data_IF_962675494272
#
_entry.id   IF_962675494272
#
_cell.length_a   1.000
_cell.length_b   1.000
_cell.length_c   1.000
_cell.angle_alpha   90.00
_cell.angle_beta   90.00
_cell.angle_gamma   90.00
#
_symmetry.space_group_name_H-M   'P 1'
#
loop_
_entity.id
_entity.type
_entity.pdbx_description
1 polymer ?
#
# COMPACT_ATOMS: atom_id res chain seq x y z
N UNK A 1 -34.72 55.98 -7.34
CA UNK A 1 -35.43 53.76 -6.77
C UNK A 1 -36.34 53.66 -7.87
N UNK A 2 -35.60 52.90 -8.90
CA UNK A 2 -36.30 51.92 -10.02
C UNK A 2 -37.07 51.14 -9.49
N UNK A 3 -38.64 51.49 -9.70
CA UNK A 3 -39.34 50.23 -9.54
C UNK A 3 -39.06 49.13 -10.70
N UNK A 4 -38.72 48.30 -10.08
CA UNK A 4 -37.97 46.81 -11.15
C UNK A 4 -39.21 46.25 -10.34
N UNK A 5 -40.05 46.00 -11.91
CA UNK A 5 -41.40 44.66 -11.39
C UNK A 5 -41.05 44.05 -11.62
N UNK A 6 -41.09 43.17 -10.82
CA UNK A 6 -40.76 41.48 -10.76
C UNK A 6 -41.84 40.83 -11.85
N UNK A 7 -43.29 41.45 -11.39
CA UNK A 7 -44.50 40.96 -12.26
C UNK A 7 -43.84 41.03 -13.48
N UNK A 8 -43.35 41.79 -14.41
CA UNK A 8 -43.15 41.69 -15.59
C UNK A 8 -42.07 40.55 -16.17
N UNK A 9 -41.24 40.34 -15.18
CA UNK A 9 -40.65 38.49 -15.77
C UNK A 9 -40.85 37.69 -14.61
N UNK A 10 -42.06 37.49 -14.20
CA UNK A 10 -42.82 36.19 -13.78
C UNK A 10 -43.86 36.35 -15.04
N UNK A 11 -43.82 35.18 -15.96
CA UNK A 11 -44.88 35.21 -16.73
C UNK A 11 -46.34 35.10 -15.92
N UNK A 12 -47.20 35.26 -16.84
CA UNK A 12 -48.57 35.50 -16.55
C UNK A 12 -49.25 34.37 -16.36
N UNK A 13 -49.84 34.68 -14.73
CA UNK A 13 -50.55 33.32 -13.47
C UNK A 13 -51.00 32.29 -14.77
N UNK A 14 -50.35 30.88 -14.56
CA UNK A 14 -50.69 30.06 -15.33
C UNK A 14 -49.86 28.55 -15.21
N UNK A 15 -50.10 27.76 -15.31
CA UNK A 15 -49.19 26.33 -15.07
C UNK A 15 -48.53 26.39 -16.19
N UNK A 16 -47.17 26.68 -15.98
CA UNK A 16 -46.61 26.48 -17.39
C UNK A 16 -45.36 25.59 -17.17
N UNK A 17 -45.51 25.08 -18.20
CA UNK A 17 -44.29 23.95 -18.33
C UNK A 17 -42.83 24.20 -18.33
N UNK A 18 -42.41 25.47 -18.50
CA UNK A 18 -41.03 26.23 -18.65
C UNK A 18 -41.19 26.66 -17.04
N UNK A 19 -41.59 26.94 -16.22
CA UNK A 19 -41.47 26.84 -14.74
C UNK A 19 -40.90 25.62 -13.96
N UNK A 20 -40.74 24.34 -14.45
CA UNK A 20 -41.03 23.14 -13.89
C UNK A 20 -39.16 22.98 -13.76
N UNK A 21 -38.82 22.64 -13.16
CA UNK A 21 -36.75 22.32 -12.85
C UNK A 21 -36.64 21.38 -13.00
N UNK A 22 -35.41 20.65 -13.53
CA UNK A 22 -34.89 19.65 -13.71
C UNK A 22 -33.25 20.51 -13.58
N UNK A 23 -33.12 20.13 -12.41
CA UNK A 23 -31.69 20.73 -12.06
C UNK A 23 -30.28 19.77 -12.36
N UNK A 24 -29.46 20.65 -12.89
CA UNK A 24 -28.22 20.43 -13.00
C UNK A 24 -27.37 21.42 -13.27
N UNK A 25 -26.45 21.44 -12.79
CA UNK A 25 -25.04 22.78 -12.07
C UNK A 25 -23.85 22.33 -12.01
N UNK A 26 -22.52 23.26 -12.07
CA UNK A 26 -21.31 23.05 -11.56
C UNK A 26 -21.38 24.15 -9.90
N UNK A 27 -20.62 23.19 -9.15
CA UNK A 27 -20.40 23.80 -7.86
C UNK A 27 -18.56 24.57 -7.62
N UNK A 28 -18.46 25.67 -7.55
CA UNK A 28 -16.96 26.08 -7.32
C UNK A 28 -16.98 26.42 -5.60
N UNK A 29 -15.77 26.32 -5.19
CA UNK A 29 -15.86 26.78 -3.68
C UNK A 29 -14.39 27.02 -3.70
N UNK A 30 -14.16 28.57 -2.93
CA UNK A 30 -13.14 29.25 -2.73
C UNK A 30 -12.84 29.08 -0.95
N UNK A 31 -11.50 28.10 -0.88
CA UNK A 31 -11.27 28.19 0.62
C UNK A 31 -10.83 29.87 0.93
N UNK A 32 -11.12 30.50 2.06
CA UNK A 32 -9.96 31.31 2.63
C UNK A 32 -9.19 31.02 3.43
N UNK A 33 -8.27 31.77 3.70
CA UNK A 33 -7.12 31.80 4.07
C UNK A 33 -7.26 31.72 5.56
N UNK A 34 -6.62 31.42 7.03
CA UNK A 34 -6.30 31.26 7.90
C UNK A 34 -7.05 32.50 8.76
N UNK A 35 -6.12 33.37 7.99
CA UNK A 35 -7.10 34.58 8.81
C UNK A 35 -8.43 35.31 8.02
N UNK A 36 -8.86 34.60 7.53
CA UNK A 36 -10.23 34.39 6.93
C UNK A 36 -11.21 35.43 5.68
N UNK A 37 -9.20 35.41 4.72
CA UNK A 37 -9.09 36.47 3.70
C UNK A 37 -10.15 35.43 2.41
N UNK A 38 -10.41 36.22 1.26
CA UNK A 38 -10.63 35.40 -0.11
C UNK A 38 -9.28 34.92 -0.70
N UNK A 39 -9.35 34.06 -1.50
CA UNK A 39 -8.07 33.69 -1.76
C UNK A 39 -8.13 34.22 -3.82
N UNK A 40 -9.20 34.36 -3.97
CA UNK A 40 -9.73 34.77 -5.55
C UNK A 40 -9.94 33.89 -6.63
N UNK A 41 -9.30 32.17 -5.87
CA UNK A 41 -9.41 30.80 -6.49
C UNK A 41 -10.23 30.13 -6.37
N UNK A 42 -11.08 30.03 -7.49
CA UNK A 42 -12.73 28.76 -7.08
C UNK A 42 -11.92 27.90 -7.26
N UNK A 43 -12.01 26.71 -6.80
CA UNK A 43 -11.52 25.37 -7.44
C UNK A 43 -12.74 24.66 -7.36
N UNK A 44 -13.29 23.64 -8.85
CA UNK A 44 -14.37 23.25 -9.20
C UNK A 44 -14.22 22.15 -8.42
N UNK A 45 -15.98 21.69 -7.72
CA UNK A 45 -16.00 20.67 -6.56
C UNK A 45 -16.15 18.92 -7.65
N UNK A 46 -16.09 19.24 -8.81
CA UNK A 46 -16.36 17.93 -9.46
C UNK A 46 -18.09 17.42 -9.49
N UNK A 47 -18.04 16.72 -9.70
CA UNK A 47 -19.67 15.97 -9.37
C UNK A 47 -20.36 15.85 -8.56
N UNK A 48 -21.32 16.45 -8.14
CA UNK A 48 -22.05 16.97 -7.15
C UNK A 48 -23.49 16.49 -6.99
N UNK A 49 -23.97 15.37 -6.79
CA UNK A 49 -25.31 14.46 -7.34
C UNK A 49 -26.45 15.15 -6.52
N UNK A 50 -26.21 15.75 -5.60
CA UNK A 50 -27.36 17.06 -4.92
C UNK A 50 -26.78 18.03 -4.54
N UNK A 51 -27.60 19.13 -4.32
CA UNK A 51 -27.34 20.17 -4.12
C UNK A 51 -28.92 21.17 -3.69
N UNK A 52 -28.78 20.89 -2.00
CA UNK A 52 -29.99 21.27 -1.21
C UNK A 52 -29.75 22.73 -0.38
N UNK A 53 -30.25 23.89 -0.87
CA UNK A 53 -30.23 25.03 -0.01
C UNK A 53 -31.75 25.47 0.75
N UNK A 54 -31.55 25.10 1.94
CA UNK A 54 -32.74 25.14 2.91
C UNK A 54 -32.50 26.52 3.57
N UNK A 55 -33.64 27.28 3.92
CA UNK A 55 -33.39 28.61 4.78
C UNK A 55 -34.31 28.23 6.32
N UNK A 56 -33.76 28.22 7.07
CA UNK A 56 -34.24 27.77 8.57
C UNK A 56 -34.64 29.31 8.78
N UNK A 57 -35.97 29.58 9.73
CA UNK A 57 -36.18 30.48 10.21
C UNK A 57 -37.03 30.30 11.52
N UNK A 58 -36.17 30.75 12.58
CA UNK A 58 -36.86 30.23 14.62
C UNK A 58 -37.38 31.36 14.65
N UNK A 59 -38.52 30.97 15.26
CA UNK A 59 -39.84 32.24 15.51
C UNK A 59 -39.81 32.05 17.23
N UNK A 60 -40.01 33.30 18.04
CA UNK A 60 -40.76 33.12 19.21
C UNK A 60 -42.14 33.25 19.21
N UNK A 61 -42.87 32.37 19.50
CA UNK A 61 -44.40 33.08 19.94
C UNK A 61 -45.16 32.85 21.27
N UNK A 62 -45.99 33.98 20.86
CA UNK A 62 -46.26 34.57 22.45
C UNK A 62 -47.61 33.97 22.28
N UNK A 63 -48.59 33.09 23.12
CA UNK A 63 -49.90 32.71 23.13
C UNK A 63 -50.56 33.09 24.20
N UNK A 64 -51.74 33.86 24.23
CA UNK A 64 -52.68 34.13 25.01
C UNK A 64 -52.52 33.30 26.46
N UNK A 65 -52.69 33.84 27.84
CA UNK A 65 -52.34 32.62 28.86
C UNK A 65 -53.78 33.06 29.41
N UNK A 66 -55.01 34.14 29.14
CA UNK A 66 -55.96 34.43 29.66
C UNK A 66 -57.36 33.26 29.31
N UNK A 67 -57.44 32.39 27.96
CA UNK A 67 -57.99 31.47 28.13
C UNK A 67 -57.44 30.09 27.52
N UNK A 68 -57.90 28.97 28.05
CA UNK A 68 -57.72 27.71 28.01
C UNK A 68 -57.53 27.59 26.84
N UNK A 69 -58.01 28.06 25.75
CA UNK A 69 -57.83 28.04 24.35
C UNK A 69 -56.11 28.76 23.76
N UNK A 70 -55.56 28.94 24.53
CA UNK A 70 -53.78 29.52 24.18
C UNK A 70 -54.13 30.22 22.74
N UNK A 71 -54.19 30.97 22.71
CA UNK A 71 -54.53 31.99 21.09
C UNK A 71 -53.07 32.57 20.79
N UNK A 72 -52.70 32.06 19.51
CA UNK A 72 -51.41 32.86 19.67
C UNK A 72 -51.54 34.52 19.28
N UNK A 73 -50.98 35.19 19.88
CA UNK A 73 -50.94 36.70 20.25
C UNK A 73 -50.28 37.50 19.22
N UNK A 74 -48.67 37.10 19.60
CA UNK A 74 -48.01 37.25 18.44
C UNK A 74 -46.79 36.57 18.31
N UNK A 75 -46.41 36.65 17.03
CA UNK A 75 -44.76 35.73 16.53
C UNK A 75 -43.87 36.70 16.28
N UNK A 76 -42.81 36.24 16.38
CA UNK A 76 -41.17 37.18 16.43
C UNK A 76 -40.34 36.15 15.62
N UNK A 77 -39.60 36.62 14.52
CA UNK A 77 -38.52 35.77 13.83
C UNK A 77 -37.15 36.17 14.84
N UNK A 78 -36.55 35.70 15.23
CA UNK A 78 -35.38 35.68 15.78
C UNK A 78 -34.13 35.51 15.53
N UNK A 79 -34.03 34.38 14.58
CA UNK A 79 -33.10 33.95 13.79
C UNK A 79 -33.75 33.79 11.86
N UNK A 80 -32.94 33.75 11.03
CA UNK A 80 -32.61 33.27 9.87
C UNK A 80 -31.84 32.51 9.47
N UNK A 81 -31.38 30.92 9.33
CA UNK A 81 -29.89 30.59 8.63
C UNK A 81 -30.38 30.01 7.13
N UNK A 82 -28.91 30.27 6.58
CA UNK A 82 -29.17 29.08 5.15
C UNK A 82 -28.13 28.30 5.17
N UNK A 83 -28.64 27.11 4.82
CA UNK A 83 -27.54 25.98 4.81
C UNK A 83 -28.08 25.21 3.41
N UNK A 84 -27.15 24.75 3.12
CA UNK A 84 -26.55 23.84 2.02
C UNK A 84 -26.07 22.88 2.24
N UNK A 85 -26.59 21.25 1.85
CA UNK A 85 -26.01 20.15 1.76
C UNK A 85 -25.56 19.83 0.88
N UNK A 86 -24.30 19.14 0.21
CA UNK A 86 -23.92 18.67 -1.32
C UNK A 86 -23.50 17.29 -0.73
N UNK A 87 -24.14 16.38 -2.42
CA UNK A 87 -23.21 15.12 -2.20
C UNK A 87 -22.67 15.36 -2.55
N UNK A 88 -20.92 14.48 -2.61
CA UNK A 88 -19.87 14.24 -3.85
C UNK A 88 -19.98 13.10 -3.74
N UNK A 89 -18.60 12.84 -4.71
CA UNK A 89 -18.59 11.20 -5.42
C UNK A 89 -17.33 11.27 -5.86
N UNK A 90 -16.57 12.40 -6.01
CA UNK A 90 -14.99 12.44 -6.60
C UNK A 90 -14.20 12.18 -5.39
N UNK A 91 -13.38 11.54 -5.53
CA UNK A 91 -12.53 11.63 -4.34
C UNK A 91 -10.81 12.19 -4.34
N UNK A 92 -11.49 13.38 -5.33
CA UNK A 92 -10.05 14.38 -5.51
C UNK A 92 -9.58 14.41 -4.10
N UNK A 93 -8.07 14.69 -3.83
CA UNK A 93 -7.69 15.24 -2.15
C UNK A 93 -8.25 16.69 -2.00
N UNK A 94 -8.69 17.85 -2.64
CA UNK A 94 -8.84 18.94 -2.22
C UNK A 94 -10.39 18.75 -2.17
N UNK A 95 -11.18 18.13 -2.42
CA UNK A 95 -12.55 17.77 -2.25
C UNK A 95 -12.81 16.91 -0.88
N UNK A 96 -11.49 15.40 -0.66
CA UNK A 96 -12.29 15.16 0.37
C UNK A 96 -11.30 15.63 1.39
N UNK A 97 -10.38 16.25 1.18
CA UNK A 97 -10.28 17.34 2.71
C UNK A 97 -10.96 17.98 3.45
N UNK A 98 -11.93 19.06 2.28
CA UNK A 98 -13.20 19.33 2.80
C UNK A 98 -14.16 17.84 3.55
N UNK A 99 -14.35 17.36 2.84
CA UNK A 99 -15.09 15.66 3.78
C UNK A 99 -14.55 15.45 4.81
N UNK A 100 -13.05 15.52 5.48
CA UNK A 100 -12.47 14.85 6.10
C UNK A 100 -12.28 16.19 7.32
N UNK A 101 -12.70 17.10 7.19
CA UNK A 101 -12.13 18.70 7.64
C UNK A 101 -11.41 18.55 7.84
N UNK A 102 -9.70 18.64 6.79
CA UNK A 102 -8.98 18.52 6.84
C UNK A 102 -8.01 19.86 6.03
N UNK A 103 -6.85 19.57 6.04
CA UNK A 103 -6.04 20.58 5.24
C UNK A 103 -5.27 19.17 4.22
N UNK A 104 -5.14 20.02 2.75
CA UNK A 104 -4.43 19.06 1.69
C UNK A 104 -3.02 19.64 1.91
N UNK A 105 -2.03 18.27 1.70
CA UNK A 105 -0.56 18.61 1.62
C UNK A 105 0.56 17.67 0.65
N UNK A 106 1.63 17.71 0.53
CA UNK A 106 2.52 16.73 -0.45
C UNK A 106 3.23 15.83 0.83
N UNK A 107 3.39 14.79 0.64
CA UNK A 107 4.38 13.97 1.08
C UNK A 107 5.12 13.66 0.28
N UNK A 108 6.56 13.94 0.58
CA UNK A 108 8.04 13.69 -0.55
C UNK A 108 8.61 12.48 0.04
N UNK A 109 9.03 11.63 -0.47
CA UNK A 109 9.85 10.79 -0.43
C UNK A 109 11.44 10.54 -1.48
N UNK A 110 11.78 10.69 -1.14
CA UNK A 110 13.61 11.02 -2.00
C UNK A 110 13.69 9.09 -1.97
N UNK A 111 14.42 9.00 -2.99
CA UNK A 111 15.36 8.10 -3.83
C UNK A 111 16.57 7.08 -2.63
N UNK A 112 16.02 6.05 -2.50
CA UNK A 112 17.34 6.08 -1.85
C UNK A 112 17.29 3.85 -2.09
N UNK A 113 18.35 3.18 -1.65
CA UNK A 113 18.56 1.96 -1.60
C UNK A 113 18.32 1.75 0.00
N UNK A 114 17.84 0.79 0.52
CA UNK A 114 18.23 0.26 2.11
C UNK A 114 18.64 -1.10 1.83
N UNK A 115 19.74 -1.33 2.55
CA UNK A 115 20.52 -2.55 2.27
C UNK A 115 20.82 -2.74 3.75
N UNK A 116 20.74 -4.03 4.15
CA UNK A 116 20.31 -5.14 5.34
C UNK A 116 19.73 -4.63 6.57
N UNK A 117 18.81 -3.90 6.39
CA UNK A 117 17.45 -3.35 7.44
C UNK A 117 17.29 -4.80 8.27
N UNK A 118 17.74 -4.35 9.58
CA UNK A 118 17.74 -5.65 9.91
C UNK A 118 15.72 -6.10 11.05
N UNK A 119 15.02 -7.31 10.50
CA UNK A 119 13.97 -7.00 11.54
C UNK A 119 14.04 -8.67 11.75
N UNK A 120 12.63 -8.64 13.02
CA UNK A 120 12.22 -10.30 13.49
C UNK A 120 11.09 -10.30 13.21
N UNK A 121 10.69 -11.52 12.41
CA UNK A 121 10.06 -12.26 11.99
C UNK A 121 9.48 -13.66 11.98
N UNK A 122 8.56 -13.83 11.90
CA UNK A 122 7.83 -14.97 12.38
C UNK A 122 6.68 -15.86 11.09
N UNK A 123 6.43 -17.00 10.60
CA UNK A 123 5.73 -17.49 9.75
C UNK A 123 4.49 -16.54 10.01
N UNK A 124 3.37 -16.08 9.14
CA UNK A 124 2.49 -15.14 8.79
C UNK A 124 1.99 -14.40 9.50
N UNK A 125 3.16 -13.62 9.72
CA UNK A 125 3.83 -12.01 10.25
C UNK A 125 3.71 -11.21 8.66
N UNK A 126 3.34 -9.68 9.44
CA UNK A 126 3.98 -8.52 8.25
C UNK A 126 4.46 -7.79 8.43
N UNK A 127 5.33 -7.60 7.92
CA UNK A 127 6.44 -6.46 7.90
C UNK A 127 6.06 -5.02 7.27
N UNK A 128 5.56 -4.01 7.65
CA UNK A 128 5.66 -2.87 7.50
C UNK A 128 6.80 -1.63 7.52
N UNK A 129 7.32 -1.60 6.09
CA UNK A 129 8.46 -0.16 6.46
C UNK A 129 7.18 0.91 5.95
N UNK A 130 8.54 2.07 6.30
CA UNK A 130 8.13 3.53 6.53
C UNK A 130 7.71 4.01 4.93
N UNK A 131 7.74 3.61 3.80
CA UNK A 131 8.12 4.07 2.60
C UNK A 131 6.49 3.27 1.77
N UNK A 132 6.56 4.19 0.41
CA UNK A 132 5.22 3.53 -0.37
C UNK A 132 5.92 3.39 -1.62
N UNK A 133 5.50 2.54 -2.33
CA UNK A 133 6.01 1.83 -3.44
C UNK A 133 7.14 1.33 -3.69
N UNK A 134 7.71 0.61 -2.43
CA UNK A 134 8.56 -0.28 -2.89
C UNK A 134 9.11 -1.39 -3.80
N UNK A 135 10.36 -1.26 -4.20
CA UNK A 135 10.66 -2.63 -5.00
C UNK A 135 11.87 -3.32 -5.14
N UNK A 136 11.89 -4.14 -5.66
CA UNK A 136 13.58 -4.93 -5.47
C UNK A 136 14.34 -5.54 -4.16
N UNK A 137 12.76 -5.83 -3.53
CA UNK A 137 12.91 -6.19 -2.10
C UNK A 137 13.81 -7.90 -2.37
N UNK A 138 14.61 -7.86 -1.17
CA UNK A 138 14.91 -8.94 -0.98
C UNK A 138 15.37 -9.13 0.45
N UNK A 139 15.47 -10.62 0.38
CA UNK A 139 15.25 -11.19 2.23
C UNK A 139 16.70 -12.19 2.47
N UNK A 140 17.01 -11.97 3.59
CA UNK A 140 18.22 -12.75 3.76
C UNK A 140 18.25 -13.36 4.99
N UNK A 141 19.30 -14.25 5.82
CA UNK A 141 19.16 -14.76 6.76
C UNK A 141 20.09 -14.04 7.58
N UNK A 142 19.93 -13.39 8.52
CA UNK A 142 20.68 -12.86 9.56
C UNK A 142 22.23 -13.58 9.99
N UNK A 143 22.44 -14.94 9.70
CA UNK A 143 23.68 -15.85 9.58
C UNK A 143 23.74 -15.97 8.30
N UNK A 144 24.36 -16.24 7.44
CA UNK A 144 24.60 -16.59 6.16
C UNK A 144 25.97 -17.64 6.06
N UNK A 145 25.20 -19.13 5.70
CA UNK A 145 25.76 -20.05 5.84
C UNK A 145 26.51 -20.19 4.15
N UNK A 146 27.25 -20.12 4.18
CA UNK A 146 28.27 -20.62 2.47
C UNK A 146 28.57 -21.42 2.28
N UNK A 147 28.32 -22.36 0.87
CA UNK A 147 28.41 -23.45 0.43
C UNK A 147 30.18 -23.96 1.09
N UNK A 148 29.94 -25.14 1.50
CA UNK A 148 31.21 -25.73 2.14
C UNK A 148 31.40 -27.22 2.09
N UNK A 149 32.38 -27.74 1.53
CA UNK A 149 32.76 -29.20 0.84
C UNK A 149 33.67 -29.98 2.40
N UNK A 150 33.37 -30.31 3.04
CA UNK A 150 33.75 -30.65 4.18
C UNK A 150 34.94 -32.02 3.41
N UNK A 151 36.18 -32.19 4.91
CA UNK A 151 37.17 -33.18 4.54
C UNK A 151 36.39 -34.82 4.62
N UNK A 152 37.09 -35.68 3.51
CA UNK A 152 36.63 -36.55 3.42
C UNK A 152 37.62 -37.58 4.92
N UNK A 153 36.44 -38.47 5.28
CA UNK A 153 36.80 -39.02 6.20
C UNK A 153 36.72 -40.74 5.84
N UNK A 154 37.22 -41.65 6.33
CA UNK A 154 37.45 -43.17 5.98
C UNK A 154 36.40 -43.40 7.10
N UNK A 155 35.16 -43.82 7.09
CA UNK A 155 34.21 -44.48 7.64
C UNK A 155 34.47 -46.36 8.11
N UNK A 156 35.32 -46.75 7.31
CA UNK A 156 35.45 -48.34 7.39
C UNK A 156 37.15 -48.28 7.28
N UNK A 157 37.56 -48.61 8.40
CA UNK A 157 39.44 -48.69 8.20
C UNK A 157 39.59 -50.21 8.32
N UNK A 158 39.93 -50.94 7.23
CA UNK A 158 41.08 -52.03 7.09
C UNK A 158 42.02 -52.08 6.55
N UNK A 159 42.97 -51.51 5.65
CA UNK A 159 43.82 -51.75 4.67
C UNK A 159 44.30 -50.46 4.14
N UNK A 160 43.36 -49.11 3.81
CA UNK A 160 44.19 -48.00 3.05
C UNK A 160 44.86 -47.03 3.77
N UNK A 161 45.98 -46.69 2.97
CA UNK A 161 46.40 -45.56 3.96
C UNK A 161 46.64 -44.36 2.86
N UNK A 162 46.18 -44.81 1.71
CA UNK A 162 45.83 -43.15 0.23
C UNK A 162 45.26 -42.40 1.12
N UNK A 163 45.08 -41.31 0.57
CA UNK A 163 44.78 -39.90 0.42
C UNK A 163 43.58 -39.45 -0.06
N UNK A 164 42.13 -39.30 0.33
CA UNK A 164 40.94 -38.82 -0.42
C UNK A 164 40.65 -37.67 -0.25
N UNK A 165 41.02 -37.07 -0.94
CA UNK A 165 40.95 -35.13 -1.23
C UNK A 165 39.59 -34.58 -1.38
N UNK A 166 38.97 -34.00 -1.09
CA UNK A 166 37.71 -33.14 -1.98
C UNK A 166 37.39 -32.13 -1.96
N UNK A 167 37.23 -31.59 -3.23
CA UNK A 167 37.34 -29.83 -3.59
C UNK A 167 36.21 -29.32 -4.78
N UNK A 168 36.19 -28.21 -5.13
CA UNK A 168 34.91 -27.68 -5.85
C UNK A 168 34.10 -26.90 -5.67
N UNK A 169 33.36 -26.60 -6.19
CA UNK A 169 32.34 -25.81 -5.78
C UNK A 169 30.78 -26.13 -5.27
N UNK A 170 30.69 -26.71 -4.20
CA UNK A 170 29.08 -26.72 -4.14
C UNK A 170 27.73 -26.32 -4.39
N UNK A 171 27.10 -26.69 -5.78
CA UNK A 171 25.68 -26.02 -6.20
C UNK A 171 24.70 -27.10 -5.64
N UNK A 172 24.45 -27.57 -4.69
CA UNK A 172 23.17 -28.18 -4.08
C UNK A 172 22.43 -27.45 -3.34
N UNK A 173 21.52 -28.04 -3.46
CA UNK A 173 20.08 -26.96 -2.50
C UNK A 173 20.11 -27.38 -1.07
N UNK A 174 20.67 -28.26 -0.45
CA UNK A 174 20.35 -29.60 0.41
C UNK A 174 22.08 -29.77 1.21
N UNK A 175 22.22 -29.59 2.49
CA UNK A 175 23.38 -30.60 3.18
C UNK A 175 22.73 -31.97 3.00
N UNK A 176 23.87 -32.62 2.29
CA UNK A 176 23.72 -33.99 2.36
C UNK A 176 25.10 -34.88 2.31
N UNK A 177 25.34 -35.74 2.72
CA UNK A 177 26.52 -36.68 3.16
C UNK A 177 27.06 -37.38 1.53
N UNK A 178 27.45 -37.48 1.19
CA UNK A 178 28.64 -38.10 -0.31
C UNK A 178 29.24 -39.29 0.48
N UNK A 179 29.27 -40.44 -0.28
CA UNK A 179 29.98 -41.66 0.23
C UNK A 179 31.09 -42.16 -1.38
N UNK A 180 32.19 -42.13 -0.99
CA UNK A 180 32.88 -42.69 -2.32
C UNK A 180 33.54 -44.16 -1.46
N UNK A 181 33.23 -44.99 -2.47
CA UNK A 181 33.64 -46.68 -1.95
C UNK A 181 34.78 -46.63 -3.33
N UNK A 182 35.74 -47.38 -2.82
CA UNK A 182 37.06 -48.04 -3.44
C UNK A 182 36.45 -49.55 -4.33
N UNK A 183 36.02 -49.28 -5.72
CA UNK A 183 35.34 -50.28 -6.25
C UNK A 183 36.70 -51.51 -6.51
N UNK A 184 38.19 -50.51 -6.62
CA UNK A 184 39.35 -51.49 -6.93
C UNK A 184 40.48 -50.90 -6.09
N UNK A 185 41.09 -51.35 -5.56
CA UNK A 185 42.49 -50.60 -5.10
C UNK A 185 43.56 -50.98 -6.72
N UNK A 186 44.64 -50.19 -6.27
CA UNK A 186 45.53 -49.71 -6.93
C UNK A 186 45.92 -51.05 -7.30
N UNK A 187 47.01 -51.35 -8.60
CA UNK A 187 47.72 -52.47 -8.53
C UNK A 187 48.82 -52.85 -8.01
N UNK A 188 49.80 -51.45 -7.56
CA UNK A 188 50.92 -51.66 -7.33
C UNK A 188 51.05 -50.29 -6.25
N UNK A 189 51.72 -50.96 -5.10
CA UNK A 189 52.44 -49.88 -3.73
C UNK A 189 52.61 -48.49 -4.42
N UNK A 190 51.69 -47.32 -4.01
CA UNK A 190 52.53 -46.24 -4.44
C UNK A 190 52.27 -45.31 -6.09
N UNK A 191 51.69 -46.24 -6.54
CA UNK A 191 51.51 -46.02 -7.58
C UNK A 191 49.28 -46.10 -7.72
N UNK A 192 48.74 -45.05 -8.18
CA UNK A 192 47.57 -44.76 -8.56
C UNK A 192 46.76 -46.00 -9.12
N UNK A 193 47.62 -46.29 -10.66
CA UNK A 193 47.02 -46.79 -11.58
C UNK A 193 46.48 -48.45 -10.99
N UNK A 194 45.09 -48.28 -11.95
CA UNK A 194 44.25 -49.69 -12.03
C UNK A 194 43.37 -49.63 -10.22
N UNK A 195 43.48 -48.41 -9.76
CA UNK A 195 42.32 -47.72 -8.89
C UNK A 195 40.99 -47.29 -9.52
N UNK A 196 40.05 -47.79 -8.82
CA UNK A 196 38.70 -47.24 -9.30
C UNK A 196 37.71 -46.94 -8.08
N UNK A 197 37.08 -45.97 -8.24
CA UNK A 197 36.25 -45.49 -7.07
C UNK A 197 34.99 -45.67 -7.77
N UNK A 198 33.94 -45.86 -6.83
CA UNK A 198 31.96 -45.51 -7.27
C UNK A 198 32.02 -43.95 -5.77
N UNK A 199 30.56 -43.65 -6.07
CA UNK A 199 29.85 -43.17 -5.15
C UNK A 199 28.52 -42.81 -5.34
N UNK A 200 28.16 -42.46 -3.87
CA UNK A 200 26.45 -42.46 -4.08
C UNK A 200 26.38 -41.23 -3.32
N UNK A 201 25.35 -40.39 -2.91
CA UNK A 201 24.64 -39.38 -2.30
C UNK A 201 23.53 -39.88 -1.01
N UNK A 202 23.56 -39.17 -0.40
CA UNK A 202 22.43 -39.32 0.79
C UNK A 202 22.14 -40.87 1.62
N UNK A 203 22.99 -41.82 1.48
CA UNK A 203 22.75 -43.18 1.90
C UNK A 203 23.99 -43.76 1.73
N UNK A 204 24.58 -44.61 2.55
CA UNK A 204 26.06 -45.23 2.05
C UNK A 204 25.19 -46.72 1.58
N UNK A 205 24.02 -47.08 1.69
CA UNK A 205 23.41 -48.42 1.25
C UNK A 205 22.47 -47.63 0.11
N UNK A 206 22.79 -46.46 -0.44
CA UNK A 206 22.18 -46.35 -2.21
C UNK A 206 23.00 -47.06 -3.13
N UNK A 207 22.43 -46.35 -4.32
CA UNK A 207 22.76 -47.06 -5.55
C UNK A 207 24.47 -46.60 -5.93
N UNK A 208 25.08 -46.92 -6.25
CA UNK A 208 26.23 -46.16 -6.15
C UNK A 208 26.95 -46.02 -7.80
N UNK A 209 27.54 -45.04 -8.41
CA UNK A 209 27.65 -44.61 -9.58
C UNK A 209 28.27 -45.85 -10.37
N UNK A 210 28.14 -46.16 -11.76
CA UNK A 210 29.67 -46.63 -12.36
C UNK A 210 31.05 -46.00 -11.71
N UNK A 211 31.64 -47.31 -12.09
CA UNK A 211 32.88 -47.30 -11.48
C UNK A 211 33.83 -46.08 -12.32
N UNK A 212 34.57 -45.36 -11.95
CA UNK A 212 35.56 -44.26 -12.44
C UNK A 212 36.77 -44.45 -11.97
N UNK A 213 37.72 -44.62 -13.12
CA UNK A 213 39.07 -44.85 -12.84
C UNK A 213 40.20 -43.56 -12.33
N UNK A 214 40.60 -43.59 -11.10
CA UNK A 214 41.70 -42.96 -10.65
C UNK A 214 42.80 -42.03 -11.32
N UNK A 215 43.25 -40.87 -11.18
CA UNK A 215 44.07 -40.96 -12.17
C UNK A 215 45.33 -40.04 -11.53
N UNK A 216 44.71 -39.44 -10.08
CA UNK A 216 45.72 -38.73 -9.57
C UNK A 216 44.88 -37.12 -9.60
N UNK A 217 44.31 -37.25 -10.43
CA UNK A 217 43.31 -36.02 -10.79
C UNK A 217 41.96 -35.65 -9.84
N UNK A 218 41.89 -34.35 -10.03
CA UNK A 218 40.08 -33.94 -9.77
C UNK A 218 39.36 -34.86 -10.47
N UNK A 219 38.73 -35.27 -9.49
CA UNK A 219 37.35 -36.39 -11.12
C UNK A 219 36.07 -35.74 -10.25
N UNK A 220 35.06 -35.33 -11.30
CA UNK A 220 33.93 -34.38 -10.99
C UNK A 220 33.04 -35.57 -10.66
N UNK A 221 32.63 -35.54 -9.61
CA UNK A 221 31.07 -35.86 -9.12
C UNK A 221 29.83 -34.74 -9.46
N UNK A 222 28.28 -35.26 -8.97
CA UNK A 222 27.32 -34.20 -9.10
C UNK A 222 27.95 -32.94 -8.29
N UNK A 223 26.88 -32.14 -8.56
CA UNK A 223 26.62 -30.88 -7.75
C UNK A 223 28.19 -30.11 -7.06
N UNK A 224 28.49 -30.40 -8.41
CA UNK A 224 29.99 -29.01 -8.73
C UNK A 224 31.04 -29.48 -7.74
N UNK A 225 31.43 -31.16 -7.16
CA UNK A 225 32.09 -31.59 -6.38
C UNK A 225 33.40 -32.14 -7.01
N UNK A 226 34.36 -32.15 -6.70
CA UNK A 226 35.56 -32.87 -7.31
C UNK A 226 35.90 -33.39 -5.67
N UNK A 227 36.52 -35.05 -6.37
CA UNK A 227 37.24 -35.54 -5.35
C UNK A 227 38.74 -36.28 -6.17
N UNK A 228 39.81 -36.09 -5.25
CA UNK A 228 40.88 -36.55 -5.81
C UNK A 228 41.74 -37.91 -4.86
N UNK A 229 42.13 -38.98 -5.16
CA UNK A 229 42.69 -39.76 -4.81
C UNK A 229 43.87 -39.65 -5.38
N UNK A 230 44.81 -39.93 -4.07
CA UNK A 230 46.47 -39.59 -3.92
C UNK A 230 47.02 -41.24 -2.76
N UNK A 231 48.07 -41.88 -3.51
CA UNK A 231 48.62 -42.75 -3.10
C UNK A 231 50.23 -42.08 -3.18
N UNK A 232 50.99 -41.85 -1.96
CA UNK A 232 52.09 -41.55 -2.02
C UNK A 232 53.05 -43.23 -1.56
N UNK A 233 54.42 -42.80 -1.93
CA UNK A 233 55.41 -44.14 -1.45
C UNK A 233 55.05 -45.01 -0.40
N UNK A 234 54.82 -46.52 -1.50
CA UNK A 234 53.94 -47.69 -0.70
C UNK A 234 52.91 -47.66 -0.04
N UNK A 235 52.16 -46.71 -0.63
CA UNK A 235 50.53 -46.09 0.19
C UNK A 235 50.01 -46.87 -0.82
N UNK A 236 48.53 -47.97 -0.68
CA UNK A 236 47.37 -48.11 -1.19
C UNK A 236 45.77 -47.82 -0.92
N UNK A 237 44.96 -48.20 -1.71
CA UNK A 237 43.68 -48.17 -1.98
C UNK A 237 43.29 -49.67 -1.73
N UNK A 238 42.36 -50.38 -0.57
CA UNK A 238 41.62 -51.51 -0.70
C UNK A 238 40.32 -51.59 -1.04
N UNK A 239 39.79 -52.39 -1.93
CA UNK A 239 38.39 -52.30 -1.97
C UNK A 239 37.68 -52.75 -1.05
N UNK A 240 36.10 -52.38 -1.46
CA UNK A 240 35.22 -51.83 0.06
C UNK A 240 34.58 -50.79 0.93
N UNK A 241 36.65 -49.83 0.64
CA UNK A 241 36.48 -49.00 1.90
C UNK A 241 35.65 -47.41 1.83
N UNK A 242 34.88 -46.99 2.54
CA UNK A 242 34.18 -46.28 2.09
C UNK A 242 34.84 -45.12 2.86
N UNK A 243 34.60 -44.11 1.93
CA UNK A 243 34.84 -42.48 2.23
C UNK A 243 33.99 -41.68 2.68
N UNK A 244 33.36 -40.90 3.92
CA UNK A 244 32.30 -39.79 3.80
C UNK A 244 33.05 -38.44 3.92
N UNK A 245 32.16 -37.42 3.69
CA UNK A 245 32.33 -36.17 3.47
C UNK A 245 30.48 -35.68 3.31
N UNK A 246 30.63 -34.58 4.08
CA UNK A 246 29.39 -33.70 4.49
C UNK A 246 29.67 -32.36 3.29
N UNK A 247 28.53 -32.37 2.07
CA UNK A 247 28.64 -31.20 1.95
C UNK A 247 27.26 -30.12 2.45
N UNK A 248 27.59 -28.78 3.11
CA UNK A 248 26.45 -28.33 3.09
C UNK A 248 26.34 -27.36 2.18
N UNK A 249 25.00 -27.20 1.73
CA UNK A 249 24.48 -25.99 1.25
C UNK A 249 24.03 -25.12 1.25
N UNK A 250 24.70 -23.94 0.40
CA UNK A 250 24.63 -22.01 0.71
C UNK A 250 23.03 -21.89 1.61
N UNK A 251 22.62 -21.63 2.80
CA UNK A 251 21.94 -20.96 2.78
C UNK A 251 21.47 -19.61 3.83
N UNK A 252 21.41 -18.70 3.22
CA UNK A 252 21.11 -17.15 3.20
C UNK A 252 19.93 -16.31 2.28
N UNK A 253 19.69 -16.70 1.50
CA UNK A 253 19.17 -16.14 0.79
C UNK A 253 17.71 -16.70 0.96
N UNK A 254 16.01 -16.05 1.04
CA UNK A 254 14.54 -15.78 1.33
C UNK A 254 14.29 -15.74 -0.61
N UNK A 255 13.44 -16.89 -0.83
CA UNK A 255 12.93 -16.99 -1.79
C UNK A 255 11.01 -16.18 -1.96
N UNK A 256 11.36 -15.24 -2.66
CA UNK A 256 10.67 -14.40 -3.24
C UNK A 256 9.03 -15.17 -3.92
N UNK A 257 7.87 -15.29 -3.57
CA UNK A 257 6.66 -16.27 -3.56
C UNK A 257 6.68 -17.92 -3.29
N UNK A 258 7.91 -18.06 -2.06
CA UNK A 258 7.86 -19.27 -1.44
C UNK A 258 8.02 -18.58 0.50
N UNK A 259 9.27 -17.86 0.28
CA UNK A 259 9.30 -17.60 1.73
C UNK A 259 8.74 -16.20 2.44
N UNK A 260 8.45 -15.22 1.39
CA UNK A 260 7.74 -14.14 1.34
C UNK A 260 7.33 -13.86 0.06
N UNK A 261 6.06 -12.78 0.20
CA UNK A 261 5.13 -12.24 -0.77
C UNK A 261 5.65 -10.29 -0.55
N UNK A 262 5.69 -9.92 -2.17
CA UNK A 262 5.12 -8.72 -2.23
C UNK A 262 4.47 -8.32 -3.46
N UNK A 263 2.93 -8.56 -2.70
CA UNK A 263 1.81 -7.88 -3.91
C UNK A 263 1.91 -6.63 -4.17
N UNK A 264 1.78 -6.21 -5.08
CA UNK A 264 1.81 -4.65 -5.93
C UNK A 264 0.87 -3.83 -5.14
N UNK A 265 -0.68 -4.26 -4.62
CA UNK A 265 -0.95 -3.41 -3.65
C UNK A 265 -0.81 -3.19 -2.28
N UNK A 266 -0.16 -4.29 -1.62
CA UNK A 266 0.68 -3.88 -0.60
C UNK A 266 1.74 -3.18 -0.54
N UNK A 267 2.77 -3.23 -1.40
CA UNK A 267 4.00 -2.74 -1.80
C UNK A 267 3.77 -1.20 -2.27
N UNK A 268 2.54 -0.92 -1.91
CA UNK A 268 2.34 0.43 -2.15
C UNK A 268 2.03 1.27 -1.38
N UNK A 269 2.30 0.28 -0.07
CA UNK A 269 2.08 1.00 1.88
C UNK A 269 3.04 0.34 2.17
N UNK A 270 3.87 0.03 1.12
CA UNK A 270 5.60 -0.65 2.08
C UNK A 270 5.54 -2.29 2.98
N UNK A 271 4.50 -2.88 2.49
CA UNK A 271 4.07 -4.23 3.05
C UNK A 271 5.25 -5.01 2.94
N UNK A 272 5.19 -6.15 3.45
CA UNK A 272 6.04 -7.56 2.80
C UNK A 272 5.52 -8.24 3.54
N UNK A 273 4.56 -9.37 2.97
CA UNK A 273 4.22 -10.42 3.72
C UNK A 273 4.99 -11.87 3.81
N UNK A 274 4.96 -12.57 5.32
CA UNK A 274 5.61 -13.83 5.34
C UNK A 274 4.61 -14.59 5.67
N UNK A 275 4.13 -15.60 4.60
CA UNK A 275 3.35 -16.70 4.49
C UNK A 275 2.77 -17.46 5.30
N UNK A 276 2.09 -18.48 5.87
CA UNK A 276 2.17 -19.36 7.25
C UNK A 276 2.79 -20.34 6.75
N UNK A 277 3.22 -20.58 5.29
CA UNK A 277 3.98 -21.61 4.66
C UNK A 277 5.62 -21.22 4.33
N UNK A 278 5.69 -20.23 5.00
CA UNK A 278 7.57 -19.91 4.72
C UNK A 278 7.91 -20.89 5.41
N UNK A 279 9.74 -20.83 4.86
CA UNK A 279 10.61 -21.82 5.31
C UNK A 279 11.56 -21.04 6.42
N UNK A 280 10.67 -19.72 6.80
CA UNK A 280 11.64 -18.36 7.54
C UNK A 280 11.53 -19.29 9.30
N UNK A 281 11.92 -19.52 10.14
CA UNK A 281 12.09 -20.29 11.74
C UNK A 281 11.61 -19.03 12.36
N UNK A 282 10.44 -19.00 13.35
CA UNK A 282 9.97 -18.25 14.46
C UNK A 282 10.52 -17.44 14.92
N UNK A 283 10.47 -16.38 15.26
CA UNK A 283 11.47 -15.20 16.34
C UNK A 283 12.91 -14.88 15.13
N UNK A 284 12.90 -15.45 13.70
CA UNK A 284 14.32 -15.14 13.17
C UNK A 284 14.46 -14.01 12.97
N UNK A 285 15.83 -13.27 12.84
CA UNK A 285 16.21 -12.17 12.46
C UNK A 285 16.49 -12.28 10.71
N UNK A 286 16.26 -11.59 10.13
CA UNK A 286 16.46 -11.63 8.73
C UNK A 286 16.79 -9.89 8.40
N UNK A 287 17.70 -9.81 7.25
CA UNK A 287 17.98 -8.89 6.98
C UNK A 287 17.27 -8.22 5.42
N UNK A 288 16.56 -7.45 5.37
CA UNK A 288 16.08 -6.45 4.02
C UNK A 288 16.52 -5.41 3.58
N UNK A 289 16.68 -6.01 2.04
CA UNK A 289 17.15 -4.99 1.21
C UNK A 289 15.81 -4.62 0.43
N UNK A 290 15.98 -3.17 -0.26
CA UNK A 290 14.72 -2.83 -0.75
C UNK A 290 14.99 -1.45 -1.48
N UNK A 291 14.20 -0.93 -2.80
CA UNK A 291 14.35 0.13 -3.29
C UNK A 291 13.37 0.89 -3.05
N UNK A 292 13.74 2.20 -2.89
CA UNK A 292 12.36 2.90 -2.32
C UNK A 292 12.74 4.53 -3.41
N UNK A 293 11.52 4.65 -4.53
CA UNK A 293 11.75 5.37 -5.63
C UNK A 293 11.53 6.46 -4.71
N UNK A 294 12.12 8.10 -5.64
CA UNK A 294 11.19 9.13 -5.60
C UNK A 294 10.14 9.28 -5.77
N UNK A 295 9.53 9.77 -5.59
CA UNK A 295 7.82 10.52 -5.64
C UNK A 295 7.53 11.43 -4.26
N UNK A 296 6.83 11.91 -5.42
CA UNK A 296 5.00 13.28 -4.10
C UNK A 296 4.03 12.80 -4.45
N UNK A 297 3.43 12.79 -3.20
CA UNK A 297 2.08 11.73 -3.02
C UNK A 297 1.10 13.34 -2.24
N UNK A 298 -0.06 13.21 -3.00
CA UNK A 298 -1.27 14.18 -2.33
C UNK A 298 -1.31 13.43 -1.35
N UNK A 299 -1.37 14.32 -0.15
CA UNK A 299 -1.82 13.98 1.34
C UNK A 299 -2.90 14.64 1.92
N UNK A 300 -3.56 14.03 2.65
CA UNK A 300 -5.11 14.60 3.34
C UNK A 300 -4.50 15.15 4.84
N UNK A 301 -4.69 15.65 5.88
CA UNK A 301 -4.65 15.61 6.84
C UNK A 301 -5.51 15.65 7.68
N UNK A 302 -6.61 14.54 7.40
CA UNK A 302 -8.11 15.09 8.30
C UNK A 302 -8.29 15.20 9.67
N UNK A 303 -9.34 15.67 9.99
CA UNK A 303 -9.67 16.49 11.39
C UNK A 303 -8.63 17.37 11.61
N UNK A 304 -7.87 18.01 11.16
CA UNK A 304 -7.01 19.41 11.56
C UNK A 304 -7.18 20.65 10.97
N UNK A 305 -8.32 20.84 10.22
CA UNK A 305 -8.80 22.13 9.68
C UNK A 305 -9.86 22.80 11.00
N UNK A 306 -9.21 23.43 12.05
CA UNK A 306 -10.27 23.73 13.19
C UNK A 306 -11.48 24.89 12.56
N UNK A 307 -11.19 25.33 11.22
CA UNK A 307 -12.47 26.33 11.09
C UNK A 307 -12.04 25.80 8.85
N UNK A 308 -12.96 25.82 8.41
CA UNK A 308 -13.17 25.43 6.67
C UNK A 308 -14.02 26.91 6.89
N UNK A 309 -14.04 27.94 6.12
CA UNK A 309 -14.42 28.87 5.56
C UNK A 309 -14.21 29.32 4.21
N UNK A 310 -15.23 29.83 3.18
CA UNK A 310 -14.97 29.91 2.20
C UNK A 310 -15.97 30.92 1.43
N UNK A 311 -16.01 30.56 -0.03
CA UNK A 311 -17.05 31.16 -0.94
C UNK A 311 -17.77 30.36 -1.39
N UNK A 312 -18.91 30.15 -1.88
CA UNK A 312 -19.42 28.65 -2.78
C UNK A 312 -20.14 29.71 -3.82
N UNK A 313 -20.18 29.53 -5.07
CA UNK A 313 -20.93 29.90 -6.45
C UNK A 313 -21.18 28.37 -7.29
N UNK A 314 -22.89 28.53 -7.13
CA UNK A 314 -23.39 27.77 -8.11
C UNK A 314 -23.93 28.17 -9.29
N UNK A 315 -23.39 27.22 -10.25
CA UNK A 315 -23.85 27.88 -11.91
C UNK A 315 -24.92 26.93 -12.34
N UNK A 316 -26.16 27.16 -12.68
CA UNK A 316 -27.21 26.31 -12.88
C UNK A 316 -27.13 26.50 -14.60
N UNK A 317 -27.17 24.98 -14.82
CA UNK A 317 -27.44 24.92 -16.34
C UNK A 317 -28.42 23.76 -16.84
N UNK A 318 -29.48 23.73 -16.13
CA UNK A 318 -30.59 23.13 -15.85
C UNK A 318 -31.02 22.09 -17.00
N UNK A 319 -31.68 20.72 -17.45
CA UNK A 319 -31.89 20.45 -18.63
C UNK A 319 -33.27 21.07 -18.86
N UNK A 320 -33.84 21.74 -17.97
CA UNK A 320 -35.24 22.03 -17.92
C UNK A 320 -35.76 23.31 -16.65
N UNK A 321 -36.24 24.46 -17.13
CA UNK A 321 -36.39 25.26 -16.26
C UNK A 321 -35.52 26.56 -16.13
N UNK A 322 -35.61 27.26 -15.75
CA UNK A 322 -34.61 28.85 -15.24
C UNK A 322 -33.44 28.74 -14.87
N UNK A 323 -32.70 29.07 -15.50
CA UNK A 323 -31.00 28.98 -15.05
C UNK A 323 -30.86 29.89 -14.13
N UNK A 324 -30.07 29.24 -13.04
CA UNK A 324 -29.98 30.12 -11.84
C UNK A 324 -28.43 30.17 -11.24
N UNK A 325 -27.64 31.38 -11.21
CA UNK A 325 -26.52 31.49 -10.72
C UNK A 325 -26.32 31.87 -9.11
N UNK A 326 -26.22 30.89 -8.58
CA UNK A 326 -26.22 31.20 -6.64
C UNK A 326 -24.41 31.48 -6.26
N UNK A 327 -24.35 32.79 -5.68
CA UNK A 327 -23.64 33.44 -4.89
C UNK A 327 -23.45 33.47 -3.95
N UNK A 328 -22.79 32.70 -3.15
CA UNK A 328 -23.29 32.63 -1.49
C UNK A 328 -21.53 32.72 -0.83
N UNK A 329 -21.81 34.33 -0.36
CA UNK A 329 -20.32 34.91 0.49
C UNK A 329 -19.54 34.42 1.64
N UNK A 330 -20.01 33.86 2.24
CA UNK A 330 -19.30 33.37 3.30
C UNK A 330 -20.01 32.08 3.98
N UNK A 331 -19.43 30.69 3.65
CA UNK A 331 -20.04 30.09 4.19
C UNK A 331 -18.95 28.89 4.73
N UNK A 332 -19.26 28.63 6.48
CA UNK A 332 -18.98 27.41 6.70
C UNK A 332 -19.15 26.11 6.29
N UNK A 333 -17.98 25.20 6.12
CA UNK A 333 -18.24 24.10 5.71
C UNK A 333 -17.79 23.03 6.96
N UNK A 334 -18.61 21.82 6.41
CA UNK A 334 -18.43 20.98 7.71
C UNK A 334 -19.15 19.34 6.84
N UNK A 335 -18.29 18.32 7.42
CA UNK A 335 -18.75 16.93 6.62
C UNK A 335 -20.11 16.78 7.30
N UNK A 336 -20.87 16.27 6.76
CA UNK A 336 -22.13 15.46 6.85
C UNK A 336 -22.70 13.82 6.66
N UNK A 337 -22.66 13.43 7.88
CA UNK A 337 -22.40 12.31 7.69
C UNK A 337 -20.87 11.21 7.28
N UNK A 338 -21.35 10.08 7.08
CA UNK A 338 -19.65 9.49 6.80
C UNK A 338 -19.09 9.41 5.50
N UNK A 339 -18.53 9.08 5.56
CA UNK A 339 -16.82 9.21 4.07
C UNK A 339 -17.56 7.35 3.82
N UNK A 340 -18.19 6.98 3.21
CA UNK A 340 -19.00 5.88 2.60
C UNK A 340 -18.17 5.69 1.20
N UNK A 341 -18.26 4.11 1.00
CA UNK A 341 -17.32 3.25 -0.21
C UNK A 341 -15.73 3.28 -0.31
N UNK A 342 -15.40 3.40 0.68
CA UNK A 342 -13.88 3.00 1.07
C UNK A 342 -13.55 1.31 0.47
N UNK A 343 -14.72 0.61 1.02
CA UNK A 343 -15.04 -0.56 0.91
C UNK A 343 -16.49 -1.09 0.82
N UNK A 344 -17.09 -1.58 -0.60
CA UNK A 344 -18.08 -1.90 -0.98
C UNK A 344 -18.27 -1.72 -1.96
N UNK A 345 -19.80 -2.26 -2.83
CA UNK A 345 -20.15 -2.60 -4.40
C UNK A 345 -20.62 -1.01 -4.69
N UNK A 346 -20.74 -0.29 -3.87
CA UNK A 346 -21.92 1.23 -4.58
C UNK A 346 -20.56 1.73 -4.74
N UNK A 347 -20.78 2.74 -5.85
CA UNK A 347 -19.47 4.02 -5.42
C UNK A 347 -20.10 4.92 -4.10
N UNK A 348 -18.37 5.39 -4.12
CA UNK A 348 -18.66 5.76 -2.69
C UNK A 348 -19.01 7.32 -2.71
N UNK A 349 -19.62 7.90 -1.77
CA UNK A 349 -20.10 9.30 -1.52
C UNK A 349 -20.05 10.01 -0.45
N UNK A 350 -19.43 10.72 -0.36
CA UNK A 350 -19.69 11.76 1.35
C UNK A 350 -20.47 13.24 0.88
N UNK A 351 -21.35 13.78 2.60
CA UNK A 351 -21.91 15.10 1.97
C UNK A 351 -21.39 16.08 2.78
N UNK A 352 -21.63 17.18 2.80
CA UNK A 352 -21.16 18.54 2.79
C UNK A 352 -21.81 19.68 2.99
N UNK A 353 -22.10 20.07 4.84
CA UNK A 353 -23.25 21.16 5.01
C UNK A 353 -22.32 22.17 5.24
N UNK A 354 -22.79 23.11 4.12
CA UNK A 354 -22.36 24.43 4.04
C UNK A 354 -23.78 25.38 5.10
N UNK A 355 -22.89 25.93 6.24
CA UNK A 355 -23.74 26.98 6.79
C UNK A 355 -23.24 28.25 6.40
N UNK A 356 -24.34 29.09 5.92
CA UNK A 356 -23.90 30.79 4.94
C UNK A 356 -24.05 31.08 6.17
N UNK A 357 -22.93 32.18 6.34
CA UNK A 357 -22.85 33.12 7.48
C UNK A 357 -22.88 34.47 6.49
N UNK A 358 -23.45 35.64 7.69
CA UNK A 358 -23.60 37.02 7.34
C UNK A 358 -22.26 37.54 6.88
N UNK A 359 -22.72 38.35 5.78
CA UNK A 359 -21.42 39.46 4.99
C UNK A 359 -22.48 40.62 4.70
N UNK A 360 -23.21 41.06 5.62
CA UNK A 360 -24.02 41.95 5.80
C UNK A 360 -23.08 43.93 5.65
N UNK A 361 -21.59 43.42 6.11
CA UNK A 361 -21.04 44.37 5.95
C UNK A 361 -20.23 44.44 4.26
N UNK A 362 -20.51 43.30 3.73
CA UNK A 362 -20.24 43.79 2.39
C UNK A 362 -21.12 43.78 1.51
N UNK A 363 -22.20 42.98 1.69
CA UNK A 363 -23.63 42.85 1.21
C UNK A 363 -24.82 43.08 2.11
N UNK A 364 -25.01 44.54 2.44
CA UNK A 364 -25.77 44.83 3.13
C UNK A 364 -27.68 43.90 2.95
N UNK A 365 -27.73 44.43 1.59
CA UNK A 365 -28.97 44.11 1.20
C UNK A 365 -29.22 42.50 0.66
N UNK A 366 -28.18 41.30 0.62
CA UNK A 366 -27.54 40.25 0.41
C UNK A 366 -27.14 39.74 1.15
N UNK A 367 -27.21 39.48 2.93
CA UNK A 367 -26.44 39.34 3.88
C UNK A 367 -25.49 38.04 4.31
N UNK A 368 -26.28 36.96 2.87
CA UNK A 368 -26.04 35.30 3.09
C UNK A 368 -25.67 34.60 1.39
N UNK A 369 -26.16 35.00 0.76
CA UNK A 369 -26.29 34.87 -0.62
C UNK A 369 -27.00 36.02 -1.62
N UNK A 370 -27.05 35.62 -2.95
CA UNK A 370 -27.76 36.00 -3.94
C UNK A 370 -28.38 35.26 -4.86
N UNK A 371 -29.42 34.95 -5.72
CA UNK A 371 -29.78 33.83 -6.92
C UNK A 371 -30.23 34.69 -7.64
N UNK A 372 -29.40 34.83 -8.91
CA UNK A 372 -29.92 35.66 -10.21
C UNK A 372 -30.26 34.56 -10.95
N UNK A 373 -31.55 34.89 -11.61
CA UNK A 373 -32.08 34.34 -12.71
C UNK A 373 -31.32 35.20 -14.08
N UNK A 374 -30.04 33.98 -14.72
CA UNK A 374 -29.39 34.36 -16.07
C UNK A 374 -30.29 34.52 -17.31
N UNK A 375 -31.25 33.09 -17.49
CA UNK A 375 -31.86 32.97 -18.35
C UNK A 375 -33.05 32.75 -18.37
#
# INVERSE_FOLDING_TARGET
MFNFDLQRFARASGSNAEDLMLGAGTVYFERFTKQGEPTGILHHCGNVDSFNLTTEVTTVSKNSSMTSARELMAEVTTQVAARITMAFTEYDPTNLALGLYGETGVETQDEKDVVDEEYTVSPDSVIRLPYYNIDNVALMAENVVEADIGTAAMTTNSGSDGILTTGGEYTGTETIDYFVRIATGNTDPGDIAGCKFQWTKGSVTGVYSAAIDADGTDQALEDGITVKLVVGVGQNFTANEIYKFTATSASGEYVKGKDYHVYEVEARAGIINIPPTSTIPAESKVKISYHVPAARFPKIMGATAGRIEGRLLFIGDPNRGPCYNGDFWRCSMKPNGDLAGLIGTDFGSYEIQATCMSDRQNHPDEPFYKLVKVQ
#
